data_IF_131273624169
#
_entry.id   IF_131273624169
#
_cell.length_a   1.000
_cell.length_b   1.000
_cell.length_c   1.000
_cell.angle_alpha   90.00
_cell.angle_beta   90.00
_cell.angle_gamma   90.00
#
_symmetry.space_group_name_H-M   'P 1'
#
loop_
_entity.id
_entity.type
_entity.pdbx_description
1 polymer ?
#
# COMPACT_ATOMS: atom_id res chain seq x y z
N UNK A 1 30.75 17.16 -10.76
CA UNK A 1 29.56 17.68 -10.00
C UNK A 1 29.07 16.74 -9.04
N UNK A 2 29.62 17.63 -7.87
CA UNK A 2 28.99 16.98 -6.39
C UNK A 2 27.41 16.95 -5.99
N UNK A 3 26.35 16.51 -6.03
CA UNK A 3 25.13 16.68 -5.67
C UNK A 3 25.30 17.98 -4.23
N UNK A 4 24.83 18.84 -4.26
CA UNK A 4 24.57 19.78 -2.93
C UNK A 4 23.91 19.09 -1.28
N UNK A 5 24.96 19.29 -0.57
CA UNK A 5 24.70 18.87 1.03
C UNK A 5 23.70 19.30 0.88
N UNK A 6 22.56 19.00 1.42
CA UNK A 6 21.36 19.21 2.49
C UNK A 6 21.67 19.96 3.53
N UNK A 7 22.20 20.73 4.04
CA UNK A 7 22.45 21.00 5.43
C UNK A 7 21.21 20.55 6.52
N UNK A 8 20.32 19.96 5.98
CA UNK A 8 19.13 19.46 7.05
C UNK A 8 18.44 17.97 7.01
N UNK A 9 19.71 16.95 6.39
CA UNK A 9 19.80 15.42 6.71
C UNK A 9 21.19 14.95 7.86
N UNK A 10 20.93 14.13 8.46
CA UNK A 10 22.11 13.82 9.29
C UNK A 10 22.22 12.60 9.68
N UNK A 11 23.54 12.23 8.89
CA UNK A 11 23.53 10.36 9.80
C UNK A 11 23.51 9.87 10.65
N UNK A 12 22.73 9.15 11.35
CA UNK A 12 22.34 8.73 12.10
C UNK A 12 23.10 7.29 12.85
N UNK A 13 23.41 6.50 11.78
CA UNK A 13 23.83 5.25 12.23
C UNK A 13 24.08 4.44 10.55
N UNK A 14 25.36 3.70 10.88
CA UNK A 14 25.97 3.21 9.26
C UNK A 14 26.26 1.63 10.04
N UNK A 15 25.69 1.00 9.14
CA UNK A 15 25.52 -0.78 9.01
C UNK A 15 27.26 -0.88 9.24
N UNK A 16 27.77 -2.01 9.52
CA UNK A 16 29.47 -3.08 9.34
C UNK A 16 29.55 -2.96 8.38
N UNK A 17 30.82 -2.14 7.63
CA UNK A 17 31.28 -2.38 6.39
C UNK A 17 31.06 -4.04 5.81
N UNK A 18 30.42 -3.80 4.61
CA UNK A 18 30.31 -5.29 3.67
C UNK A 18 31.40 -5.60 3.00
N UNK A 19 31.29 -6.71 2.22
CA UNK A 19 32.18 -7.24 1.12
C UNK A 19 31.98 -6.17 0.36
N UNK A 20 32.92 -6.71 -0.72
CA UNK A 20 32.76 -5.55 -2.61
C UNK A 20 31.52 -5.93 -2.92
N UNK A 21 30.42 -6.84 -2.47
CA UNK A 21 28.99 -6.81 -3.27
C UNK A 21 27.87 -6.85 -2.26
N UNK A 22 28.59 -6.21 -0.67
CA UNK A 22 27.33 -5.99 -0.14
C UNK A 22 27.09 -4.61 -0.06
N UNK A 23 25.52 -4.42 0.24
CA UNK A 23 25.14 -3.08 0.95
C UNK A 23 25.27 -2.66 2.32
N UNK A 24 26.06 -1.20 2.18
CA UNK A 24 26.36 -1.05 4.19
C UNK A 24 24.62 -0.15 4.32
N UNK A 25 23.53 -0.45 5.58
CA UNK A 25 22.79 -0.25 6.21
C UNK A 25 23.27 1.42 6.33
N UNK A 26 21.98 2.52 6.31
CA UNK A 26 22.39 4.04 6.57
C UNK A 26 21.06 3.85 7.02
N UNK A 27 21.22 4.76 8.56
CA UNK A 27 19.98 5.45 8.97
C UNK A 27 20.22 6.69 8.94
N UNK A 28 19.42 7.57 8.36
CA UNK A 28 19.51 9.11 8.33
C UNK A 28 18.68 9.55 9.15
N UNK A 29 18.53 11.43 9.83
CA UNK A 29 17.26 11.47 10.49
C UNK A 29 17.35 13.42 9.57
N UNK A 30 16.00 14.05 9.41
CA UNK A 30 15.57 15.19 9.07
C UNK A 30 14.29 15.62 9.57
N UNK A 31 14.04 16.96 9.89
CA UNK A 31 13.08 17.25 10.37
C UNK A 31 12.05 17.02 9.36
N UNK A 32 10.09 17.46 10.43
CA UNK A 32 9.12 17.53 9.25
C UNK A 32 9.11 18.88 8.16
N UNK A 33 9.64 19.58 8.50
CA UNK A 33 9.70 20.80 7.74
C UNK A 33 10.93 20.78 6.34
N UNK A 34 11.82 20.01 6.69
CA UNK A 34 13.07 19.52 5.33
C UNK A 34 12.30 18.70 4.65
N UNK A 35 11.93 17.70 4.85
CA UNK A 35 11.29 16.88 4.94
C UNK A 35 9.71 17.44 3.44
N UNK A 36 9.56 17.76 3.51
CA UNK A 36 8.32 18.56 3.34
C UNK A 36 8.78 19.88 2.15
N UNK A 37 9.28 20.23 2.13
CA UNK A 37 10.38 21.48 1.67
C UNK A 37 11.20 20.76 0.50
N UNK A 38 11.75 19.47 0.66
CA UNK A 38 12.46 18.87 -0.16
C UNK A 38 11.89 17.27 -0.96
N UNK A 39 11.26 17.27 -2.06
CA UNK A 39 10.87 16.45 -2.73
C UNK A 39 11.84 14.95 -2.71
N UNK A 40 13.10 15.37 -2.74
CA UNK A 40 13.63 14.25 -2.83
C UNK A 40 13.81 13.38 -1.92
N UNK A 41 13.64 13.63 -0.44
CA UNK A 41 13.82 13.13 0.67
C UNK A 41 12.69 12.40 0.66
N UNK A 42 11.48 12.17 -0.15
CA UNK A 42 10.70 11.62 -0.33
C UNK A 42 10.65 10.32 -1.53
N UNK A 43 11.59 10.19 -2.38
CA UNK A 43 11.98 9.58 -2.95
C UNK A 43 12.84 8.12 -2.55
N UNK A 44 12.35 7.20 -3.33
CA UNK A 44 12.96 5.99 -2.79
C UNK A 44 14.44 5.10 -3.18
N UNK A 45 14.62 4.84 -2.14
CA UNK A 45 16.38 4.45 -2.25
C UNK A 45 16.09 3.32 -2.59
N UNK A 46 16.41 2.79 -3.28
CA UNK A 46 16.27 1.16 -3.44
C UNK A 46 17.45 0.49 -2.75
N UNK A 47 17.47 0.38 -1.54
CA UNK A 47 18.82 -0.80 -0.63
C UNK A 47 18.59 -0.64 0.45
N UNK A 48 19.39 -0.77 1.87
CA UNK A 48 19.39 -0.89 3.14
C UNK A 48 19.48 0.75 3.48
N UNK A 49 18.48 1.47 3.21
CA UNK A 49 18.84 2.84 4.10
C UNK A 49 17.26 3.15 4.31
N UNK A 50 16.93 3.90 5.09
CA UNK A 50 16.10 4.26 6.07
C UNK A 50 16.22 6.15 6.61
N UNK A 51 15.15 6.42 6.28
CA UNK A 51 14.93 8.19 6.63
C UNK A 51 14.17 8.24 7.94
N UNK A 52 14.40 9.35 9.24
CA UNK A 52 13.56 9.09 9.99
C UNK A 52 13.03 10.76 10.30
N UNK A 53 12.01 11.26 9.99
CA UNK A 53 11.77 12.36 9.86
C UNK A 53 11.17 12.38 11.30
N UNK A 54 11.66 13.39 11.99
CA UNK A 54 11.01 13.63 13.21
C UNK A 54 10.25 15.18 12.93
N UNK A 55 9.01 14.96 13.47
CA UNK A 55 8.02 15.24 13.78
C UNK A 55 7.65 16.21 15.46
N UNK A 56 7.28 17.42 15.33
CA UNK A 56 7.67 17.85 17.06
C UNK A 56 6.10 17.72 17.50
N UNK A 57 4.86 18.05 16.47
CA UNK A 57 3.80 16.84 17.24
C UNK A 57 2.90 16.31 16.14
N UNK A 58 1.56 16.13 16.68
CA UNK A 58 0.48 15.52 15.57
C UNK A 58 0.18 15.92 14.32
N UNK A 59 0.06 17.36 14.44
CA UNK A 59 0.10 18.03 13.69
C UNK A 59 0.65 17.94 12.38
N UNK A 60 2.56 18.30 12.82
CA UNK A 60 3.33 17.55 11.78
C UNK A 60 3.37 16.55 11.28
N UNK A 61 3.19 15.45 11.82
CA UNK A 61 2.90 14.02 11.16
C UNK A 61 1.68 14.17 10.35
N UNK A 62 0.72 14.53 10.75
CA UNK A 62 -0.16 14.49 9.66
C UNK A 62 -0.02 15.25 8.67
N UNK A 63 0.47 16.18 8.91
CA UNK A 63 1.17 17.34 7.72
C UNK A 63 1.97 16.27 6.54
N UNK A 64 3.39 15.87 7.34
CA UNK A 64 4.10 15.01 6.76
C UNK A 64 3.54 13.62 5.93
N UNK A 65 2.42 13.03 6.96
CA UNK A 65 1.41 12.03 6.45
C UNK A 65 0.78 12.50 4.76
N UNK A 66 0.06 13.40 5.30
CA UNK A 66 -0.40 13.99 4.20
C UNK A 66 0.38 14.31 2.88
N UNK A 67 1.21 14.84 2.40
CA UNK A 67 2.28 14.89 1.41
C UNK A 67 3.02 13.89 0.96
N UNK A 68 2.95 12.51 1.39
CA UNK A 68 3.59 11.12 1.12
C UNK A 68 2.58 10.89 -0.42
N UNK A 69 2.98 10.58 -1.17
CA UNK A 69 2.39 9.40 -2.57
C UNK A 69 2.03 8.48 -2.18
N UNK A 70 1.58 7.67 -3.20
CA UNK A 70 0.59 6.49 -2.92
C UNK A 70 2.11 5.46 -2.06
N UNK A 71 1.92 4.40 -1.41
CA UNK A 71 2.88 3.62 -1.04
C UNK A 71 1.99 2.54 -1.24
N UNK A 72 2.46 1.43 -1.22
CA UNK A 72 2.22 -0.20 -0.81
C UNK A 72 1.59 -0.52 0.41
N UNK A 73 2.19 0.09 1.39
CA UNK A 73 1.80 -0.75 3.02
C UNK A 73 2.31 0.77 3.89
N UNK A 74 1.84 1.34 4.55
CA UNK A 74 1.91 2.18 5.92
C UNK A 74 1.59 1.07 7.24
N UNK A 75 2.57 0.59 7.92
CA UNK A 75 2.76 0.47 9.49
C UNK A 75 2.62 1.53 10.48
N UNK A 76 1.54 1.34 11.55
CA UNK A 76 1.62 2.20 12.28
C UNK A 76 2.09 1.31 13.88
N UNK A 77 3.10 1.78 14.54
CA UNK A 77 3.60 1.23 15.95
C UNK A 77 2.84 2.35 16.79
N UNK A 78 1.78 1.28 17.37
CA UNK A 78 0.92 2.27 18.52
C UNK A 78 0.79 1.10 19.84
N UNK A 79 0.26 2.35 20.52
CA UNK A 79 -0.26 1.18 22.02
C UNK A 79 -1.62 2.36 22.50
N UNK A 80 -2.42 1.77 23.74
CA UNK A 80 -3.52 2.13 23.94
C UNK A 80 -4.05 3.25 24.16
N UNK A 81 -2.86 4.23 24.48
CA UNK A 81 -2.62 6.09 24.60
C UNK A 81 -2.48 6.27 23.11
N UNK A 82 -2.53 5.78 21.98
CA UNK A 82 -2.48 5.84 20.61
C UNK A 82 -3.90 6.16 20.05
N UNK A 83 -4.94 5.37 20.88
CA UNK A 83 -5.74 4.95 19.95
C UNK A 83 -6.99 6.26 19.68
N UNK A 84 -6.58 7.37 19.73
CA UNK A 84 -7.51 8.44 19.24
C UNK A 84 -6.81 9.24 18.18
N UNK A 85 -5.66 9.60 18.41
CA UNK A 85 -4.48 9.42 16.93
C UNK A 85 -4.94 8.82 16.00
N UNK A 86 -4.66 7.40 16.09
CA UNK A 86 -4.57 6.34 14.91
C UNK A 86 -5.96 6.05 14.34
N UNK A 87 -7.28 6.58 15.33
CA UNK A 87 -8.46 7.10 14.64
C UNK A 87 -8.83 8.14 13.57
N UNK A 88 -8.29 9.38 14.10
CA UNK A 88 -8.26 10.47 13.72
C UNK A 88 -7.16 10.46 11.68
N UNK A 89 -5.94 9.96 12.25
CA UNK A 89 -5.25 9.61 11.19
C UNK A 89 -5.73 7.78 9.74
N UNK A 90 -6.28 7.31 10.30
CA UNK A 90 -6.37 6.29 9.11
C UNK A 90 -7.32 6.71 8.21
N UNK A 91 -8.46 7.37 7.80
CA UNK A 91 -8.89 7.90 6.78
C UNK A 91 -7.88 8.26 5.85
N UNK A 92 -6.95 9.24 6.50
CA UNK A 92 -6.04 9.71 5.83
C UNK A 92 -5.21 8.71 4.97
N UNK A 93 -4.34 7.61 6.04
CA UNK A 93 -3.89 6.47 5.74
C UNK A 93 -4.45 5.59 4.54
N UNK A 94 -5.65 5.20 4.88
CA UNK A 94 -6.47 4.48 3.31
C UNK A 94 -6.25 4.97 2.36
N UNK A 95 -6.12 6.62 2.48
CA UNK A 95 -5.89 7.31 1.03
C UNK A 95 -4.53 7.11 0.41
N UNK A 96 -3.61 6.70 1.36
CA UNK A 96 -2.29 7.16 0.69
C UNK A 96 -1.92 5.57 0.59
N UNK A 97 -2.53 4.34 1.41
CA UNK A 97 -2.23 2.64 0.44
C UNK A 97 -3.43 1.73 1.30
N UNK A 98 -3.16 0.97 0.49
CA UNK A 98 -4.12 -0.21 0.56
C UNK A 98 -4.07 -1.68 1.68
N UNK A 99 -2.72 -1.38 2.17
CA UNK A 99 -2.44 -2.40 3.35
C UNK A 99 -1.85 -1.55 4.09
N UNK A 100 -2.83 -1.18 5.38
CA UNK A 100 -2.76 -1.04 6.92
C UNK A 100 -1.95 -1.89 7.92
N UNK A 101 -0.91 -1.79 8.53
CA UNK A 101 -0.21 -2.42 9.70
C UNK A 101 -0.52 -2.24 10.85
N UNK A 102 -0.43 -2.82 11.87
CA UNK A 102 -0.82 -2.10 13.14
C UNK A 102 0.61 -3.59 14.10
N UNK A 103 1.08 -2.41 14.18
CA UNK A 103 2.57 -3.41 15.33
C UNK A 103 3.28 -4.10 14.67
N UNK A 104 3.78 -3.81 13.18
CA UNK A 104 4.41 -5.03 12.34
C UNK A 104 5.05 -4.08 11.50
N UNK A 105 5.90 -4.90 10.71
CA UNK A 105 6.31 -4.32 9.35
C UNK A 105 5.89 -4.45 7.96
N UNK A 106 5.93 -3.82 6.89
CA UNK A 106 5.40 -4.15 5.47
C UNK A 106 6.40 -5.19 4.43
N UNK A 107 7.07 -5.85 5.11
CA UNK A 107 8.32 -6.97 4.47
C UNK A 107 7.73 -7.68 3.82
N UNK A 108 6.64 -8.28 5.12
CA UNK A 108 6.00 -9.45 4.67
C UNK A 108 4.67 -9.45 3.51
N UNK A 109 4.19 -9.70 2.85
CA UNK A 109 3.12 -10.02 1.84
C UNK A 109 2.25 -11.68 1.95
N UNK A 110 1.43 -11.86 2.75
CA UNK A 110 0.60 -12.86 2.46
C UNK A 110 -0.20 -13.37 1.13
N UNK A 111 0.07 -14.58 0.51
CA UNK A 111 -0.87 -14.89 -0.35
C UNK A 111 -2.25 -15.10 0.46
N UNK A 112 -2.79 -14.62 0.32
CA UNK A 112 -4.94 -14.67 0.88
C UNK A 112 -5.58 -14.10 0.30
N UNK A 113 -6.88 -14.18 0.78
CA UNK A 113 -7.92 -14.01 -0.12
C UNK A 113 -8.44 -12.29 0.39
N UNK A 114 -7.96 -11.94 1.56
CA UNK A 114 -8.40 -10.20 1.39
C UNK A 114 -6.82 -9.80 1.48
N UNK A 115 -6.00 -9.87 0.63
CA UNK A 115 -4.51 -9.49 0.42
C UNK A 115 -4.73 -7.76 -0.72
N UNK A 116 -3.98 -7.03 -0.15
CA UNK A 116 -4.05 -6.05 -0.88
C UNK A 116 -3.09 -5.57 -1.31
N UNK A 117 -1.82 -5.82 -2.55
CA UNK A 117 -0.87 -5.35 -2.92
C UNK A 117 -0.82 -4.53 -4.25
N UNK A 118 -0.90 -3.28 -3.85
CA UNK A 118 -1.32 -2.12 -5.16
C UNK A 118 -1.21 -1.04 -4.38
N UNK A 119 -2.17 -0.33 -4.64
CA UNK A 119 -2.66 1.29 -4.07
C UNK A 119 -1.91 2.39 -4.63
N UNK A 120 -2.46 3.91 -4.38
CA UNK A 120 -2.12 4.75 -4.99
C UNK A 120 -0.50 5.01 -6.30
N UNK A 121 -1.00 5.56 -6.92
CA UNK A 121 0.34 5.58 -8.02
C UNK A 121 1.02 6.44 -6.52
N UNK A 122 2.72 6.60 -7.09
CA UNK A 122 3.15 5.45 -7.32
C UNK A 122 3.18 4.26 -7.28
N UNK A 123 2.61 3.58 -6.32
CA UNK A 123 2.85 2.46 -5.81
C UNK A 123 2.02 1.67 -6.84
N UNK A 124 0.88 1.71 -7.46
CA UNK A 124 0.21 1.12 -8.46
C UNK A 124 -0.20 1.93 -9.64
N UNK A 125 -0.19 1.14 -11.12
CA UNK A 125 -0.85 2.28 -12.13
C UNK A 125 -2.80 1.96 -11.91
N UNK A 126 -3.27 1.12 -11.35
CA UNK A 126 -4.44 0.72 -11.35
C UNK A 126 -4.87 0.41 -9.88
N UNK A 127 -5.46 1.58 -9.24
CA UNK A 127 -6.03 1.38 -7.88
C UNK A 127 -7.19 -0.01 -7.86
N UNK A 128 -7.14 -0.45 -8.31
CA UNK A 128 -8.90 -1.09 -8.09
C UNK A 128 -9.00 -2.25 -7.69
N UNK A 129 -7.43 -2.48 -8.05
CA UNK A 129 -7.04 -4.29 -8.03
C UNK A 129 -5.89 -4.65 -7.29
N UNK A 130 -5.56 -6.07 -6.71
CA UNK A 130 -4.34 -6.00 -6.29
C UNK A 130 -3.70 -6.96 -7.25
N UNK A 131 -2.23 -7.21 -6.91
CA UNK A 131 -1.28 -7.87 -7.74
C UNK A 131 -0.74 -9.26 -7.26
N UNK A 132 -1.59 -9.59 -5.50
CA UNK A 132 -1.62 -10.46 -5.09
C UNK A 132 -2.32 -11.23 -4.31
N UNK A 133 -2.98 -11.89 -3.88
CA UNK A 133 -3.96 -12.65 -3.55
C UNK A 133 -5.07 -12.96 -4.68
N UNK A 134 -6.19 -13.65 -3.93
CA UNK A 134 -6.97 -14.68 -4.80
C UNK A 134 -7.61 -13.05 -5.52
N UNK A 135 -8.18 -12.21 -5.34
CA UNK A 135 -8.52 -10.56 -6.02
C UNK A 135 -7.71 -10.92 -7.14
N UNK A 136 -6.40 -11.31 -7.38
CA UNK A 136 -5.27 -10.59 -8.39
C UNK A 136 -6.28 -10.90 -9.98
N UNK A 137 -6.68 -12.28 -10.00
CA UNK A 137 -7.53 -13.17 -10.86
C UNK A 137 -8.12 -11.80 -11.54
N UNK A 138 -8.95 -10.81 -10.84
CA UNK A 138 -9.40 -9.46 -11.88
C UNK A 138 -9.04 -8.84 -12.55
N UNK A 139 -7.59 -8.72 -12.92
CA UNK A 139 -7.19 -7.94 -13.50
C UNK A 139 -6.93 -8.81 -15.00
N UNK A 140 -7.34 -9.73 -15.13
CA UNK A 140 -7.58 -10.30 -16.40
C UNK A 140 -8.64 -10.40 -16.78
N UNK A 141 -9.72 -10.15 -16.57
CA UNK A 141 -11.81 -10.43 -16.50
C UNK A 141 -11.96 -8.89 -17.22
N UNK A 142 -13.12 -9.66 -18.39
CA UNK A 142 -13.72 -8.48 -18.18
C UNK A 142 -15.40 -9.29 -18.12
N UNK A 143 -16.31 -8.27 -17.53
CA UNK A 143 -17.69 -8.54 -17.76
C UNK A 143 -18.52 -8.59 -19.61
N UNK A 144 -19.23 -9.79 -19.42
CA UNK A 144 -20.67 -9.44 -20.97
C UNK A 144 -21.25 -9.51 -20.63
N UNK A 145 -22.72 -9.04 -20.72
CA UNK A 145 -23.74 -9.43 -20.92
C UNK A 145 -24.64 -10.08 -21.99
N UNK A 146 -25.19 -10.85 -21.58
CA UNK A 146 -26.04 -11.45 -22.67
C UNK A 146 -27.66 -11.20 -22.28
N UNK A 147 -28.15 -10.47 -23.56
CA UNK A 147 -29.57 -10.52 -23.50
C UNK A 147 -30.22 -11.61 -24.44
N UNK A 148 -31.41 -12.19 -23.81
CA UNK A 148 -32.40 -12.78 -24.67
C UNK A 148 -31.57 -13.83 -25.38
N UNK A 149 -30.51 -14.66 -25.12
CA UNK A 149 -29.26 -15.32 -25.34
C UNK A 149 -30.18 -16.82 -25.61
N UNK A 150 -30.51 -17.67 -26.46
CA UNK A 150 -30.89 -18.87 -26.33
C UNK A 150 -30.46 -19.88 -25.57
N UNK A 151 -30.92 -20.92 -24.84
CA UNK A 151 -30.24 -21.79 -23.93
C UNK A 151 -29.12 -22.50 -24.28
N UNK A 152 -29.26 -23.40 -25.66
CA UNK A 152 -28.61 -24.01 -26.51
C UNK A 152 -26.63 -23.57 -26.42
N UNK A 153 -27.12 -21.99 -26.63
CA UNK A 153 -25.66 -21.23 -27.06
C UNK A 153 -25.73 -20.70 -25.94
N UNK A 154 -26.09 -20.96 -25.04
CA UNK A 154 -25.68 -20.18 -23.29
C UNK A 154 -24.49 -20.66 -22.87
N UNK A 155 -23.53 -19.68 -22.27
CA UNK A 155 -21.92 -20.69 -21.19
C UNK A 155 -22.91 -21.30 -20.11
N UNK A 156 -22.71 -22.59 -19.78
CA UNK A 156 -22.67 -23.02 -18.72
C UNK A 156 -22.62 -22.68 -17.40
N UNK A 157 -21.66 -21.60 -16.99
CA UNK A 157 -21.80 -20.66 -16.00
C UNK A 157 -22.85 -20.18 -15.52
N UNK A 158 -23.96 -19.58 -16.78
CA UNK A 158 -24.78 -19.01 -16.73
C UNK A 158 -26.74 -19.65 -16.72
N UNK A 159 -26.38 -20.74 -17.41
CA UNK A 159 -27.27 -21.38 -17.57
C UNK A 159 -28.74 -21.81 -16.46
N UNK A 160 -29.74 -21.47 -16.35
CA UNK A 160 -30.68 -21.75 -15.31
C UNK A 160 -30.71 -22.88 -14.83
N UNK A 161 -30.36 -23.04 -12.94
CA UNK A 161 -30.53 -24.35 -12.75
C UNK A 161 -28.71 -24.90 -12.45
N UNK A 162 -28.01 -24.14 -12.39
CA UNK A 162 -26.40 -24.19 -12.26
C UNK A 162 -26.29 -23.73 -11.22
N UNK A 163 -25.81 -25.12 -10.11
CA UNK A 163 -25.50 -24.69 -9.04
C UNK A 163 -23.75 -25.04 -8.70
N UNK A 164 -23.05 -25.33 -10.26
CA UNK A 164 -21.78 -24.99 -9.75
C UNK A 164 -20.97 -24.53 -9.37
N UNK A 165 -21.34 -22.52 -9.57
CA UNK A 165 -20.72 -21.59 -9.37
C UNK A 165 -21.98 -20.79 -8.79
N UNK A 166 -21.20 -19.47 -6.84
CA UNK A 166 -22.08 -18.74 -6.90
C UNK A 166 -22.84 -17.72 -8.12
N UNK A 167 -23.73 -17.58 -7.73
CA UNK A 167 -24.63 -16.45 -8.45
C UNK A 167 -25.86 -15.55 -7.74
N UNK A 168 -25.69 -14.39 -8.01
CA UNK A 168 -26.58 -13.53 -8.09
C UNK A 168 -27.55 -13.10 -8.95
N UNK A 169 -28.94 -13.49 -8.49
CA UNK A 169 -30.21 -13.37 -8.96
C UNK A 169 -31.33 -12.04 -8.10
N UNK A 170 -31.60 -11.37 -9.27
CA UNK A 170 -32.47 -10.14 -7.93
C UNK A 170 -31.99 -9.69 -7.14
N UNK A 171 -30.96 -9.13 -6.82
CA UNK A 171 -29.86 -8.83 -5.81
C UNK A 171 -29.90 -9.55 -5.13
N UNK A 172 -30.22 -10.90 -5.12
CA UNK A 172 -30.09 -11.98 -3.48
C UNK A 172 -28.97 -12.75 -4.01
N UNK A 173 -27.69 -12.90 -3.45
CA UNK A 173 -27.14 -14.09 -3.58
C UNK A 173 -27.71 -15.38 -3.70
N UNK A 174 -27.69 -16.44 -4.56
CA UNK A 174 -28.50 -17.52 -4.61
C UNK A 174 -27.63 -18.80 -3.42
N UNK A 175 -28.27 -19.18 -3.06
CA UNK A 175 -27.07 -20.11 -1.85
C UNK A 175 -26.75 -21.59 -2.73
N UNK A 176 -25.73 -22.26 -2.26
CA UNK A 176 -25.41 -23.79 -2.61
C UNK A 176 -26.74 -24.78 -2.88
#
# INVERSE_FOLDING_TARGET
MRPNRCDTLTTVARGGAGGENQGQAGIFETTAGAFLSHKQLQEEVFGASALIVRCNDAKELRDVVEHLEGQLTIAMHIDQGDNDLARDLIPLLERKAGRLIVNGFGTGVEVSHAMVHGDPFPATSDVRTTSVGSLAIERFLRPVCYQALPRRTSPCAIKDGNASVPQRVDPKPEPR
#
